data_IF_102888224237
#
_entry.id   IF_102888224237
#
_cell.length_a   1.000
_cell.length_b   1.000
_cell.length_c   1.000
_cell.angle_alpha   90.00
_cell.angle_beta   90.00
_cell.angle_gamma   90.00
#
_symmetry.space_group_name_H-M   'P 1'
#
loop_
_entity.id
_entity.type
_entity.pdbx_description
1 polymer ?
#
# COMPACT_ATOMS: atom_id res chain seq x y z
N UNK A 1 -26.31 7.55 -6.89
CA UNK A 1 -25.38 8.39 -6.64
C UNK A 1 -24.38 7.72 -5.33
N UNK A 2 -23.51 6.54 -5.04
CA UNK A 2 -22.48 6.05 -3.96
C UNK A 2 -22.01 7.05 -3.53
N UNK A 3 -21.91 7.14 -2.13
CA UNK A 3 -21.41 8.04 -1.60
C UNK A 3 -19.46 8.01 -1.22
N UNK A 4 -19.10 9.09 -1.70
CA UNK A 4 -17.85 9.30 -0.90
C UNK A 4 -17.86 8.78 0.54
N UNK A 5 -18.37 8.90 1.68
CA UNK A 5 -18.87 9.20 2.80
C UNK A 5 -18.55 7.12 3.36
N UNK A 6 -17.88 6.52 2.47
CA UNK A 6 -17.58 5.19 3.04
C UNK A 6 -16.40 4.66 3.11
N UNK A 7 -15.22 5.02 2.40
CA UNK A 7 -13.80 4.59 2.19
C UNK A 7 -13.22 5.32 3.32
N UNK A 8 -13.29 6.79 4.23
CA UNK A 8 -12.39 6.82 5.45
C UNK A 8 -13.26 6.30 6.13
N UNK A 9 -14.50 5.70 6.21
CA UNK A 9 -15.00 5.03 7.22
C UNK A 9 -14.67 3.44 7.14
N UNK A 10 -14.08 2.97 6.09
CA UNK A 10 -14.09 1.59 5.97
C UNK A 10 -12.32 1.35 6.36
N UNK A 11 -11.87 2.61 5.85
CA UNK A 11 -10.09 2.75 6.42
C UNK A 11 -10.13 2.76 8.13
N UNK A 12 -11.14 3.37 8.67
CA UNK A 12 -10.63 3.88 10.13
C UNK A 12 -11.60 2.60 10.97
N UNK A 13 -12.43 1.67 9.92
CA UNK A 13 -12.71 0.30 10.68
C UNK A 13 -11.68 -1.06 10.60
N UNK A 14 -10.99 -0.67 9.56
CA UNK A 14 -9.98 -1.37 9.61
C UNK A 14 -9.15 -1.52 10.94
N UNK A 15 -8.42 0.22 11.09
CA UNK A 15 -7.95 0.33 12.25
C UNK A 15 -8.43 -0.06 13.90
N UNK A 16 -9.61 -0.50 13.63
CA UNK A 16 -10.25 -1.25 14.65
C UNK A 16 -9.52 -2.72 15.09
N UNK A 17 -9.63 -3.15 13.44
CA UNK A 17 -9.06 -4.67 13.76
C UNK A 17 -7.70 -5.23 14.05
N UNK A 18 -6.80 -3.90 13.61
CA UNK A 18 -5.39 -3.84 14.32
C UNK A 18 -5.28 -3.20 15.86
N UNK A 19 -6.65 -2.72 16.62
CA UNK A 19 -7.06 -2.47 17.97
C UNK A 19 -5.74 -0.95 17.38
N UNK A 20 -5.86 -0.54 16.74
CA UNK A 20 -5.72 0.65 16.77
C UNK A 20 -6.10 1.73 17.76
N UNK A 21 -5.05 3.02 18.84
CA UNK A 21 -5.45 3.74 19.54
C UNK A 21 -6.87 4.52 19.00
N UNK A 22 -7.62 5.37 19.04
CA UNK A 22 -8.59 6.65 18.33
C UNK A 22 -7.23 7.66 18.18
N UNK A 23 -7.69 8.09 16.83
CA UNK A 23 -6.73 9.25 15.89
C UNK A 23 -7.70 10.19 15.61
N UNK A 24 -8.50 10.89 16.40
CA UNK A 24 -9.45 12.48 16.32
C UNK A 24 -8.93 13.25 15.32
N UNK A 25 -7.56 13.73 15.38
CA UNK A 25 -7.16 14.45 14.26
C UNK A 25 -7.32 14.13 12.78
N UNK A 26 -6.19 12.94 13.25
CA UNK A 26 -6.46 11.97 11.58
C UNK A 26 -7.82 11.90 11.11
N UNK A 27 -8.49 11.20 11.67
CA UNK A 27 -10.10 10.77 11.77
C UNK A 27 -10.22 12.19 10.48
N UNK A 28 -9.95 13.24 10.98
CA UNK A 28 -10.54 14.70 10.71
C UNK A 28 -9.89 14.96 9.22
N UNK A 29 -8.65 15.00 9.00
CA UNK A 29 -8.09 15.29 7.91
C UNK A 29 -8.07 13.81 6.94
N UNK A 30 -8.29 13.13 7.24
CA UNK A 30 -8.28 11.55 6.20
C UNK A 30 -9.84 12.22 5.75
N UNK A 31 -11.25 12.09 6.47
CA UNK A 31 -12.55 12.25 6.16
C UNK A 31 -12.15 13.57 5.28
N UNK A 32 -11.70 14.65 5.41
CA UNK A 32 -11.65 16.13 4.48
C UNK A 32 -10.93 16.03 3.42
N UNK A 33 -9.67 15.14 3.40
CA UNK A 33 -9.67 15.04 2.20
C UNK A 33 -9.90 13.96 1.49
N UNK A 34 -10.47 12.85 1.65
CA UNK A 34 -11.37 11.96 0.93
C UNK A 34 -13.01 12.44 0.31
N UNK A 35 -13.39 13.61 1.08
CA UNK A 35 -15.09 14.81 0.64
C UNK A 35 -14.51 15.54 -0.54
N UNK A 36 -13.20 16.22 -0.35
CA UNK A 36 -12.85 17.16 -0.70
C UNK A 36 -11.79 16.35 -2.20
N UNK A 37 -11.12 15.77 -2.24
CA UNK A 37 -10.57 14.51 -3.10
C UNK A 37 -11.20 13.21 -3.63
N UNK A 38 -12.25 12.93 -4.18
CA UNK A 38 -12.81 11.36 -3.70
C UNK A 38 -11.86 11.26 -4.44
N UNK A 39 -11.17 9.79 -3.80
CA UNK A 39 -10.26 9.14 -4.33
C UNK A 39 -10.71 7.96 -5.51
N UNK A 40 -10.02 7.80 -6.64
CA UNK A 40 -10.31 7.26 -8.34
C UNK A 40 -10.22 5.74 -7.50
N UNK A 41 -9.50 5.15 -6.68
CA UNK A 41 -9.60 3.53 -6.66
C UNK A 41 -10.58 3.40 -5.72
N UNK A 42 -11.43 4.21 -5.21
CA UNK A 42 -12.95 4.26 -4.20
C UNK A 42 -14.31 4.17 -4.89
N UNK A 43 -13.87 4.62 -6.09
CA UNK A 43 -15.20 4.66 -7.38
C UNK A 43 -15.50 3.21 -7.57
N UNK A 44 -16.86 3.29 -7.54
CA UNK A 44 -17.30 1.90 -8.22
C UNK A 44 -17.14 0.90 -9.65
N UNK A 45 -16.69 2.33 -10.42
CA UNK A 45 -16.28 2.37 -11.72
C UNK A 45 -14.76 1.34 -12.04
N UNK A 46 -14.08 1.69 -10.99
CA UNK A 46 -12.73 0.73 -10.77
C UNK A 46 -12.74 -0.29 -10.18
N UNK A 47 -13.75 -0.72 -9.23
CA UNK A 47 -13.98 -2.27 -8.85
C UNK A 47 -14.37 -2.78 -9.98
N UNK A 48 -15.57 -2.07 -10.40
CA UNK A 48 -16.11 -3.53 -11.60
C UNK A 48 -14.90 -3.25 -12.74
N UNK A 49 -14.07 -2.23 -13.12
CA UNK A 49 -12.94 -2.33 -14.24
C UNK A 49 -12.04 -3.88 -13.72
N UNK A 50 -11.40 -3.58 -12.35
CA UNK A 50 -10.77 -4.62 -11.82
C UNK A 50 -11.60 -6.12 -11.91
N UNK A 51 -12.50 -6.11 -11.39
CA UNK A 51 -13.23 -7.60 -12.25
C UNK A 51 -13.14 -7.51 -13.01
N UNK A 52 -13.43 -7.08 -14.23
CA UNK A 52 -13.64 -7.32 -15.49
C UNK A 52 -12.42 -8.22 -16.11
N UNK A 53 -11.11 -7.25 -15.42
CA UNK A 53 -9.86 -7.26 -16.11
C UNK A 53 -9.49 -8.64 -15.42
N UNK A 54 -9.51 -8.63 -14.42
CA UNK A 54 -9.44 -10.27 -13.69
C UNK A 54 -10.08 -11.31 -13.55
N UNK A 55 -11.67 -11.57 -14.62
CA UNK A 55 -11.63 -12.46 -15.12
C UNK A 55 -10.76 -13.17 -16.25
N UNK A 56 -10.00 -12.64 -16.67
CA UNK A 56 -8.98 -12.87 -17.36
C UNK A 56 -7.60 -13.52 -16.62
N UNK A 57 -7.54 -14.78 -16.82
CA UNK A 57 -6.68 -15.89 -15.81
C UNK A 57 -4.82 -14.89 -16.46
N UNK A 58 -4.79 -14.83 -17.54
CA UNK A 58 -3.64 -14.49 -17.94
C UNK A 58 -3.67 -13.09 -17.34
N UNK A 59 -4.42 -12.42 -17.50
CA UNK A 59 -4.23 -10.65 -16.90
C UNK A 59 -4.06 -10.88 -15.42
N UNK A 60 -4.57 -12.02 -14.56
CA UNK A 60 -4.82 -12.15 -13.71
C UNK A 60 -3.17 -12.66 -12.69
N UNK A 61 -2.74 -13.22 -13.91
CA UNK A 61 -1.73 -13.88 -13.47
C UNK A 61 -0.33 -13.38 -13.43
N UNK A 62 -0.35 -12.04 -14.72
CA UNK A 62 0.14 -10.78 -14.75
C UNK A 62 0.21 -9.82 -13.78
N UNK A 63 -0.91 -9.89 -13.56
CA UNK A 63 -0.92 -8.70 -12.20
C UNK A 63 -0.69 -9.11 -11.00
N UNK A 64 -0.40 -10.64 -10.37
CA UNK A 64 0.21 -11.32 -9.40
C UNK A 64 2.01 -11.20 -9.65
N UNK A 65 2.48 -11.02 -10.56
CA UNK A 65 3.77 -10.83 -10.92
C UNK A 65 4.14 -9.76 -10.49
N UNK A 66 3.30 -8.95 -11.23
CA UNK A 66 3.56 -6.79 -11.11
C UNK A 66 3.48 -6.62 -9.71
N UNK A 67 2.39 -7.01 -8.98
CA UNK A 67 2.02 -6.74 -7.35
C UNK A 67 3.78 -7.38 -6.60
N UNK A 68 3.81 -8.14 -7.21
CA UNK A 68 5.38 -9.12 -6.58
C UNK A 68 6.44 -8.21 -6.83
N UNK A 69 6.37 -7.59 -7.99
CA UNK A 69 7.40 -6.70 -8.47
C UNK A 69 7.79 -5.26 -7.79
N UNK A 70 6.21 -4.92 -7.38
CA UNK A 70 5.87 -3.19 -6.81
C UNK A 70 5.58 -3.06 -5.91
N UNK A 71 5.88 -4.30 -4.48
CA UNK A 71 6.11 -4.29 -3.15
C UNK A 71 7.75 -4.21 -2.93
N UNK A 72 8.26 -5.02 -3.98
CA UNK A 72 9.90 -5.69 -3.56
C UNK A 72 10.32 -4.45 -4.18
N UNK A 73 9.57 -3.79 -4.79
CA UNK A 73 10.36 -2.02 -5.26
C UNK A 73 10.12 -1.26 -4.19
N UNK A 74 8.80 -1.00 -3.41
CA UNK A 74 8.07 -0.46 -2.73
C UNK A 74 9.20 -0.72 -1.60
N UNK A 75 9.82 -2.12 -0.97
CA UNK A 75 10.53 -2.19 0.26
C UNK A 75 11.70 -1.30 -0.37
N UNK A 76 12.45 -1.47 -0.88
CA UNK A 76 13.74 -1.15 -1.17
C UNK A 76 13.64 0.95 -1.37
N UNK A 77 12.39 1.54 -1.82
CA UNK A 77 12.19 3.14 -1.69
C UNK A 77 11.75 3.37 0.03
N UNK A 78 10.78 2.48 0.88
CA UNK A 78 11.03 2.86 2.15
C UNK A 78 12.04 2.26 2.80
N UNK A 79 12.95 1.33 2.65
CA UNK A 79 14.26 1.19 3.26
C UNK A 79 15.09 2.51 2.94
N UNK A 80 15.26 3.05 1.65
CA UNK A 80 15.96 3.93 1.31
C UNK A 80 15.90 5.41 1.92
N UNK A 81 14.40 5.30 2.26
CA UNK A 81 13.54 6.81 2.88
C UNK A 81 13.88 6.73 4.53
N UNK A 82 13.78 5.34 5.43
CA UNK A 82 14.31 5.38 6.63
C UNK A 82 15.64 5.75 6.97
N UNK A 83 16.05 5.78 6.22
CA UNK A 83 17.97 5.88 6.23
C UNK A 83 17.99 7.77 6.10
N UNK A 84 17.20 8.56 5.48
CA UNK A 84 17.04 9.65 5.47
C UNK A 84 16.48 10.52 6.58
N UNK A 85 15.72 9.68 7.45
CA UNK A 85 14.96 10.22 8.33
C UNK A 85 15.46 10.31 9.75
N UNK A 86 15.48 11.89 10.56
CA UNK A 86 16.16 12.43 11.20
C UNK A 86 15.65 11.76 12.74
N UNK A 87 14.38 11.33 12.47
CA UNK A 87 13.91 10.98 13.83
C UNK A 87 14.12 9.38 14.41
N UNK A 88 14.65 8.53 14.92
CA UNK A 88 15.03 7.27 15.02
C UNK A 88 13.98 6.15 15.31
N UNK A 89 13.10 6.96 15.79
CA UNK A 89 12.28 5.81 15.79
C UNK A 89 11.37 5.95 14.45
N UNK A 90 11.43 6.89 13.78
CA UNK A 90 9.82 7.05 13.04
C UNK A 90 10.69 5.96 11.79
N UNK A 91 12.22 6.53 11.74
CA UNK A 91 13.09 5.27 10.76
C UNK A 91 13.10 3.91 11.45
N UNK A 92 13.11 3.66 12.18
CA UNK A 92 12.72 2.08 13.09
C UNK A 92 11.57 1.77 12.78
N UNK A 93 10.32 2.52 12.74
CA UNK A 93 8.68 1.86 12.27
C UNK A 93 8.77 1.79 10.85
N UNK A 94 9.25 2.44 9.81
CA UNK A 94 9.76 2.63 8.42
C UNK A 94 10.89 1.30 7.96
N UNK A 95 11.20 1.21 9.08
CA UNK A 95 12.19 -0.26 8.12
C UNK A 95 11.71 -1.19 8.69
N UNK A 96 10.50 -1.52 9.38
CA UNK A 96 9.90 -2.44 9.84
C UNK A 96 8.62 -2.33 8.42
N UNK A 97 7.97 -1.87 8.15
CA UNK A 97 7.43 -1.49 7.06
C UNK A 97 7.90 -2.01 5.38
N UNK A 98 9.13 -1.58 5.79
CA UNK A 98 10.67 -2.01 4.53
C UNK A 98 10.62 -3.85 4.52
N UNK A 99 10.63 -4.19 6.10
CA UNK A 99 10.78 -5.70 5.70
C UNK A 99 9.06 -6.48 5.54
N UNK A 100 8.10 -5.93 5.62
CA UNK A 100 6.90 -6.50 5.38
C UNK A 100 6.29 -6.59 3.90
N UNK A 101 6.71 -5.22 3.84
CA UNK A 101 6.72 -5.42 1.93
C UNK A 101 7.66 -6.18 1.45
N UNK A 102 8.79 -6.56 2.00
CA UNK A 102 9.59 -7.50 0.88
C UNK A 102 9.25 -8.74 1.66
N UNK A 103 8.81 -9.03 2.18
CA UNK A 103 7.89 -9.97 2.61
C UNK A 103 6.62 -10.21 1.85
N UNK A 104 5.59 -9.48 1.41
CA UNK A 104 4.94 -9.41 0.51
C UNK A 104 5.25 -9.51 -0.65
N UNK A 105 5.25 -9.25 -1.46
CA UNK A 105 6.66 -9.47 -2.35
C UNK A 105 6.84 -10.74 -2.78
N UNK A 106 7.30 -11.95 -1.86
CA UNK A 106 7.30 -13.52 -1.82
C UNK A 106 5.70 -13.89 -2.02
N UNK A 107 5.09 -13.03 -1.05
CA UNK A 107 3.79 -13.65 -0.50
C UNK A 107 2.70 -14.01 -2.05
N UNK A 108 3.10 -12.85 -3.13
CA UNK A 108 2.10 -12.30 -4.43
C UNK A 108 2.65 -13.67 -5.06
N UNK A 109 4.01 -14.15 -5.51
CA UNK A 109 4.53 -15.49 -6.24
C UNK A 109 4.09 -16.77 -5.37
N UNK A 110 3.93 -17.07 -3.94
CA UNK A 110 3.07 -18.09 -3.42
C UNK A 110 2.24 -18.23 -3.75
N UNK A 111 0.93 -16.79 -3.76
CA UNK A 111 -0.38 -16.66 -4.06
C UNK A 111 -0.22 -17.49 -5.51
N UNK A 112 0.41 -17.11 -6.54
CA UNK A 112 0.36 -17.07 -8.14
C UNK A 112 0.44 -18.89 -8.47
N UNK A 113 1.54 -19.39 -7.47
CA UNK A 113 1.59 -20.79 -7.45
C UNK A 113 0.83 -21.59 -6.92
N UNK A 114 -0.31 -20.94 -5.77
CA UNK A 114 -1.36 -21.71 -5.53
C UNK A 114 -2.61 -21.76 -6.42
N UNK A 115 -3.12 -20.61 -7.00
CA UNK A 115 -3.72 -20.23 -8.25
C UNK A 115 -3.41 -20.88 -9.08
N UNK A 116 -2.36 -20.78 -10.00
CA UNK A 116 -2.16 -21.95 -11.21
C UNK A 116 -0.93 -22.75 -10.62
N UNK A 117 -1.38 -23.59 -10.42
CA UNK A 117 -0.83 -25.10 -10.21
C UNK A 117 -0.12 -25.25 -11.49
N UNK A 118 1.31 -25.28 -11.60
CA UNK A 118 2.14 -25.91 -12.42
C UNK A 118 2.05 -24.61 -13.32
N UNK A 119 2.17 -23.89 -13.58
CA UNK A 119 2.16 -22.69 -14.58
C UNK A 119 4.06 -22.33 -14.15
N UNK A 120 4.17 -22.41 -15.27
CA UNK A 120 6.19 -22.20 -15.71
C UNK A 120 6.34 -21.11 -16.51
N UNK A 121 6.85 -20.08 -15.71
CA UNK A 121 7.22 -18.90 -16.11
C UNK A 121 8.69 -19.10 -15.94
N UNK A 122 8.45 -18.28 -17.62
CA UNK A 122 10.11 -18.27 -18.71
C UNK A 122 10.80 -17.85 -17.56
N UNK A 123 12.39 -17.99 -18.21
CA UNK A 123 13.72 -17.65 -17.04
C UNK A 123 14.07 -15.99 -16.91
N UNK A 124 13.14 -15.44 -18.13
CA UNK A 124 13.51 -13.82 -18.07
C UNK A 124 12.66 -13.22 -17.01
N UNK A 125 11.17 -13.97 -17.05
CA UNK A 125 10.24 -13.16 -15.77
C UNK A 125 10.55 -13.77 -14.26
N UNK A 126 11.49 -14.85 -14.33
CA UNK A 126 12.05 -15.48 -12.72
C UNK A 126 12.97 -14.27 -12.86
N UNK A 127 13.92 -14.25 -13.81
CA UNK A 127 15.22 -13.32 -13.09
C UNK A 127 14.80 -12.00 -12.97
N UNK A 128 13.51 -11.45 -13.48
CA UNK A 128 13.20 -9.89 -12.83
C UNK A 128 12.40 -9.80 -11.61
N UNK A 129 11.80 -11.07 -11.58
CA UNK A 129 11.31 -11.39 -9.95
C UNK A 129 12.41 -11.51 -9.05
N UNK A 130 13.15 -11.96 -9.34
CA UNK A 130 14.33 -12.36 -8.48
C UNK A 130 15.13 -10.88 -8.26
N UNK A 131 15.53 -10.03 -9.33
CA UNK A 131 16.16 -8.82 -9.24
C UNK A 131 15.56 -8.06 -8.29
N UNK A 132 13.66 -7.96 -8.24
CA UNK A 132 13.41 -6.85 -8.01
C UNK A 132 12.69 -7.56 -6.16
N UNK A 133 12.95 -8.65 -6.26
CA UNK A 133 12.63 -8.90 -4.56
C UNK A 133 13.76 -8.93 -3.63
N UNK A 134 14.03 -7.76 -2.96
CA UNK A 134 15.21 -7.68 -2.24
C UNK A 134 14.75 -8.61 -1.27
N UNK A 135 14.37 -9.47 -0.63
CA UNK A 135 14.31 -10.31 0.51
C UNK A 135 14.79 -10.28 1.64
N UNK A 136 14.32 -8.96 2.05
CA UNK A 136 14.78 -8.42 3.25
C UNK A 136 14.26 -9.38 4.45
N UNK A 137 15.15 -9.45 5.48
CA UNK A 137 14.67 -10.23 7.00
C UNK A 137 15.05 -9.38 7.90
N UNK A 138 14.50 -9.67 9.21
CA UNK A 138 15.59 -9.04 10.33
C UNK A 138 16.94 -8.61 10.60
N UNK A 139 17.75 -9.92 9.73
CA UNK A 139 18.81 -10.63 10.19
C UNK A 139 19.81 -10.34 8.51
N UNK A 140 19.04 -9.96 7.35
CA UNK A 140 19.43 -9.81 6.09
C UNK A 140 18.70 -9.14 5.65
N UNK A 141 19.31 -7.64 5.41
CA UNK A 141 18.83 -6.25 4.69
C UNK A 141 19.87 -5.67 4.21
N UNK A 142 20.00 -4.28 4.17
CA UNK A 142 20.91 -3.36 3.38
C UNK A 142 21.39 -2.50 5.18
N UNK A 143 22.31 -2.65 4.89
CA UNK A 143 23.23 -1.47 6.40
C UNK A 143 22.38 -0.32 6.62
N UNK A 144 21.95 -0.62 8.21
CA UNK A 144 21.45 0.51 8.78
C UNK A 144 22.53 1.93 9.04
N UNK A 145 22.70 2.72 7.85
CA UNK A 145 23.35 4.03 8.09
C UNK A 145 22.81 5.06 7.85
N UNK A 146 22.80 5.97 8.45
CA UNK A 146 22.46 7.58 8.40
C UNK A 146 23.19 8.21 7.53
N UNK A 147 22.46 8.69 6.20
CA UNK A 147 22.70 9.38 5.02
C UNK A 147 23.35 10.42 5.87
N UNK A 148 24.71 11.31 5.18
CA UNK A 148 24.65 12.88 5.29
C UNK A 148 23.81 13.61 5.93
N UNK A 149 24.18 14.55 7.09
CA UNK A 149 22.63 15.24 7.26
C UNK A 149 22.38 16.26 6.71
N UNK A 150 23.66 16.93 5.56
CA UNK A 150 22.56 17.72 4.76
C UNK A 150 22.05 16.94 3.32
N UNK A 151 21.64 15.29 3.24
CA UNK A 151 21.07 14.88 2.55
C UNK A 151 19.78 13.93 3.45
N UNK A 152 19.60 14.32 4.56
CA UNK A 152 18.68 13.88 5.49
C UNK A 152 16.91 14.71 5.19
N UNK A 153 16.25 14.51 5.07
CA UNK A 153 14.98 15.11 5.10
C UNK A 153 14.54 15.85 6.15
N UNK A 154 14.05 17.14 6.45
CA UNK A 154 13.89 17.88 7.25
C UNK A 154 12.28 17.36 7.70
N UNK A 155 12.20 17.57 9.08
CA UNK A 155 10.74 17.72 9.65
C UNK A 155 9.57 17.09 8.98
N UNK A 156 9.54 18.52 8.10
CA UNK A 156 7.91 18.50 7.24
C UNK A 156 8.46 17.75 6.05
N UNK A 157 9.69 17.61 5.44
CA UNK A 157 9.82 16.77 3.61
C UNK A 157 9.47 15.21 4.36
N UNK A 158 10.10 14.40 5.70
CA UNK A 158 9.83 13.34 6.21
C UNK A 158 8.29 13.21 6.31
N UNK A 159 7.30 14.19 6.85
CA UNK A 159 6.35 14.02 6.75
C UNK A 159 5.30 14.07 5.57
N UNK A 160 5.33 14.49 4.68
CA UNK A 160 5.11 14.95 3.43
C UNK A 160 5.39 13.27 2.84
N UNK A 161 6.65 12.76 2.49
CA UNK A 161 6.87 11.55 1.86
C UNK A 161 6.13 10.83 2.63
N UNK A 162 5.81 10.09 4.05
CA UNK A 162 5.44 9.32 4.73
C UNK A 162 3.65 9.82 4.58
N UNK A 163 3.08 11.03 4.05
CA UNK A 163 1.57 11.03 3.71
C UNK A 163 1.52 10.09 2.26
N UNK A 164 2.76 10.38 1.31
CA UNK A 164 2.40 9.77 -0.19
C UNK A 164 2.37 8.34 0.04
N UNK A 165 3.32 7.36 1.17
CA UNK A 165 3.58 6.68 1.49
C UNK A 165 2.38 5.97 2.21
N UNK A 166 1.52 6.48 3.01
CA UNK A 166 0.10 6.31 3.46
C UNK A 166 -1.03 6.24 2.77
N UNK A 167 -0.92 7.03 1.88
CA UNK A 167 -2.01 7.04 0.49
C UNK A 167 -1.95 6.20 -0.10
N UNK A 168 -0.68 5.53 -0.47
CA UNK A 168 0.01 4.09 -1.02
C UNK A 168 -1.13 3.10 -0.34
N UNK A 169 -0.45 3.37 1.26
CA UNK A 169 -1.32 2.03 1.79
C UNK A 169 -2.75 2.06 1.79
N UNK A 170 -3.41 2.50 1.94
CA UNK A 170 -4.69 2.81 1.87
C UNK A 170 -5.43 2.33 0.20
N UNK A 171 -4.36 2.88 -0.69
CA UNK A 171 -4.82 2.06 -2.07
C UNK A 171 -4.55 0.39 -1.71
N UNK A 172 -3.37 -0.01 -1.26
CA UNK A 172 -2.79 -1.34 -1.25
C UNK A 172 -3.84 -1.87 -0.46
N UNK A 173 -4.49 -1.68 0.65
CA UNK A 173 -5.59 -1.73 1.53
C UNK A 173 -7.00 -2.30 0.46
N UNK A 174 -7.45 -0.99 -0.16
CA UNK A 174 -8.33 -0.97 -1.25
C UNK A 174 -8.82 -2.54 -1.99
N UNK A 175 -7.36 -2.46 -2.88
CA UNK A 175 -6.74 -3.50 -3.51
C UNK A 175 -7.02 -5.27 -3.12
N UNK A 176 -6.32 -5.08 -1.98
CA UNK A 176 -5.99 -6.28 -1.73
C UNK A 176 -7.42 -6.88 -0.78
N UNK A 177 -8.83 -6.07 -1.06
CA UNK A 177 -9.74 -6.57 -0.97
C UNK A 177 -10.38 -6.90 -2.37
N UNK A 178 -10.06 -6.60 -3.26
CA UNK A 178 -10.28 -7.24 -5.23
C UNK A 178 -9.58 -8.15 -5.32
N UNK A 179 -8.28 -8.35 -5.00
CA UNK A 179 -7.93 -9.41 -5.22
C UNK A 179 -8.12 -10.78 -4.36
N UNK A 180 -8.79 -10.67 -3.21
CA UNK A 180 -9.06 -11.64 -2.65
C UNK A 180 -10.00 -12.51 -3.25
N UNK A 181 -10.93 -11.63 -4.06
CA UNK A 181 -12.00 -12.21 -4.69
C UNK A 181 -11.55 -12.86 -5.89
N UNK A 182 -10.56 -11.95 -6.71
CA UNK A 182 -10.15 -12.87 -7.90
C UNK A 182 -9.25 -13.80 -7.65
N UNK A 183 -8.57 -14.14 -6.25
CA UNK A 183 -7.81 -15.24 -5.94
C UNK A 183 -8.45 -16.56 -6.05
N UNK A 184 -9.56 -16.35 -5.49
CA UNK A 184 -10.75 -17.28 -4.96
C UNK A 184 -11.42 -18.04 -6.13
N UNK A 185 -11.98 -17.31 -7.22
CA UNK A 185 -11.94 -17.21 -8.23
C UNK A 185 -11.75 -18.23 -9.42
N UNK A 186 -9.92 -18.07 -9.03
CA UNK A 186 -9.17 -18.50 -10.05
C UNK A 186 -8.59 -19.79 -9.77
N UNK A 187 -8.87 -20.16 -8.58
CA UNK A 187 -7.67 -21.05 -7.32
C UNK A 187 -8.34 -22.27 -7.37
N UNK A 188 -8.17 -23.12 -7.85
CA UNK A 188 -8.52 -24.92 -7.42
C UNK A 188 -9.09 -24.66 -5.80
N UNK A 189 -9.81 -25.60 -5.17
CA UNK A 189 -10.92 -25.12 -3.82
C UNK A 189 -10.06 -25.49 -2.67
N UNK A 190 -9.41 -26.90 -2.91
CA UNK A 190 -7.64 -26.90 -2.26
C UNK A 190 -6.67 -25.82 -1.73
N UNK A 191 -7.00 -25.01 -2.64
CA UNK A 191 -5.84 -23.97 -2.43
C UNK A 191 -6.72 -22.27 -1.61
N UNK A 192 -8.25 -22.49 -1.33
CA UNK A 192 -8.97 -21.59 -0.64
C UNK A 192 -8.37 -21.13 0.56
N UNK A 193 -8.09 -22.41 1.34
CA UNK A 193 -7.90 -21.77 2.60
C UNK A 193 -6.90 -20.99 3.13
N UNK A 194 -5.54 -21.50 2.28
CA UNK A 194 -4.45 -20.92 2.27
C UNK A 194 -4.37 -19.26 1.45
N UNK A 195 -5.22 -19.48 0.26
CA UNK A 195 -5.03 -17.77 -0.22
C UNK A 195 -6.00 -17.01 0.63
N UNK A 196 -7.16 -17.57 1.19
CA UNK A 196 -7.55 -17.04 1.90
C UNK A 196 -6.81 -16.53 3.11
N UNK A 197 -6.02 -17.17 4.05
CA UNK A 197 -5.20 -16.62 5.11
C UNK A 197 -4.10 -15.64 4.61
N UNK A 198 -3.42 -16.14 3.53
CA UNK A 198 -2.72 -15.19 2.73
C UNK A 198 -3.23 -13.65 2.56
N UNK A 199 -4.37 -13.48 1.86
CA UNK A 199 -4.98 -12.29 1.89
C UNK A 199 -5.22 -11.66 3.40
N UNK A 200 -6.09 -12.30 4.11
CA UNK A 200 -6.46 -11.86 5.55
C UNK A 200 -5.18 -11.22 6.15
N UNK A 201 -3.94 -12.11 5.64
CA UNK A 201 -2.54 -11.36 6.27
C UNK A 201 -2.02 -9.78 5.69
N UNK A 202 -2.31 -10.16 4.42
CA UNK A 202 -2.07 -8.22 3.65
C UNK A 202 -2.91 -7.37 4.00
N UNK A 203 -3.91 -7.85 4.10
CA UNK A 203 -4.78 -6.95 4.80
C UNK A 203 -4.59 -6.47 6.10
N UNK A 204 -4.18 -7.33 6.83
CA UNK A 204 -4.21 -6.82 8.19
C UNK A 204 -2.99 -5.98 8.58
N UNK A 205 -1.78 -6.66 7.46
CA UNK A 205 -0.75 -5.97 7.48
C UNK A 205 -0.77 -4.09 6.84
N UNK A 206 -1.26 -4.47 5.60
CA UNK A 206 -1.66 -2.61 5.37
C UNK A 206 -2.78 -1.85 6.61
N UNK A 207 -3.41 -2.87 7.28
CA UNK A 207 -4.11 -2.24 8.05
C UNK A 207 -3.16 -1.17 9.15
N UNK A 208 -1.88 -2.24 9.40
CA UNK A 208 -0.97 -1.70 10.47
C UNK A 208 -0.08 -0.32 10.05
N UNK A 209 0.47 -0.98 8.74
CA UNK A 209 1.05 0.32 8.20
C UNK A 209 0.15 1.90 8.03
N UNK A 210 -0.86 1.41 7.32
CA UNK A 210 -1.93 2.51 8.10
C UNK A 210 -1.97 3.64 9.41
N UNK A 211 -2.00 2.20 10.01
CA UNK A 211 -1.88 2.68 11.50
C UNK A 211 -0.74 3.49 12.37
N UNK A 212 0.41 3.08 12.11
CA UNK A 212 2.18 3.75 12.33
C UNK A 212 1.85 5.00 11.84
N UNK A 213 1.32 4.95 10.73
CA UNK A 213 1.62 6.73 9.81
C UNK A 213 0.65 7.66 10.38
N UNK A 214 -1.14 6.92 10.85
CA UNK A 214 -2.09 7.94 11.12
C UNK A 214 -1.30 8.13 12.97
N UNK A 215 -0.60 7.46 13.44
CA UNK A 215 -0.25 7.58 14.84
C UNK A 215 0.95 9.31 14.66
N UNK A 216 1.72 8.98 13.77
CA UNK A 216 2.61 9.46 13.99
C UNK A 216 1.92 11.21 13.13
N UNK A 217 1.02 10.99 12.28
CA UNK A 217 0.29 12.25 11.94
C UNK A 217 -0.67 13.01 12.98
N UNK A 218 -1.32 11.81 13.46
CA UNK A 218 -2.21 12.23 14.90
C UNK A 218 -1.27 13.24 16.03
N UNK A 219 0.14 12.38 16.32
CA UNK A 219 1.09 13.21 17.38
C UNK A 219 1.65 14.52 16.56
N UNK A 220 1.64 14.76 15.46
CA UNK A 220 2.47 15.91 14.71
C UNK A 220 1.25 17.09 14.26
N UNK A 221 0.03 16.47 14.31
CA UNK A 221 -0.91 17.79 13.85
C UNK A 221 -1.06 17.85 15.46
N UNK A 222 -1.05 17.58 16.25
CA UNK A 222 -1.31 17.50 17.76
C UNK A 222 -0.35 19.02 18.43
N UNK A 223 0.86 19.11 18.05
CA UNK A 223 1.27 19.60 17.65
C UNK A 223 1.44 20.91 17.12
N UNK A 224 1.99 22.50 18.08
CA UNK A 224 1.96 23.54 16.99
C UNK A 224 1.14 24.22 16.03
N UNK A 225 -0.28 23.67 16.79
CA UNK A 225 -1.54 24.00 15.55
C UNK A 225 -1.25 23.37 14.08
N UNK A 226 -0.26 22.55 13.58
CA UNK A 226 -0.30 21.70 12.48
C UNK A 226 -1.38 21.39 11.61
N UNK A 227 -2.32 21.45 11.94
CA UNK A 227 -3.88 21.37 11.59
C UNK A 227 -3.86 21.49 9.81
N UNK A 228 -4.02 22.42 10.08
CA UNK A 228 -4.14 23.27 8.35
C UNK A 228 -3.09 22.51 7.87
N UNK A 229 -1.67 22.28 7.65
CA UNK A 229 -0.95 22.04 7.06
C UNK A 229 -1.24 20.52 6.61
N UNK A 230 -1.56 20.07 7.66
CA UNK A 230 -2.12 18.10 7.34
C UNK A 230 -3.21 18.34 6.27
N UNK A 231 -4.18 18.85 6.71
CA UNK A 231 -5.29 19.38 5.19
C UNK A 231 -5.18 19.42 4.22
N UNK A 232 -4.12 20.56 3.94
CA UNK A 232 -3.34 20.90 2.45
C UNK A 232 -2.60 19.74 2.28
N UNK A 233 -1.82 19.19 2.80
CA UNK A 233 -0.92 18.07 2.31
C UNK A 233 -1.68 16.91 1.93
N UNK A 234 -2.79 16.68 2.81
CA UNK A 234 -3.31 15.51 2.25
C UNK A 234 -3.93 15.57 0.52
N UNK A 235 -4.49 16.85 0.70
CA UNK A 235 -5.45 17.21 -0.63
C UNK A 235 -4.64 16.69 -1.54
N UNK A 236 -3.68 17.65 -1.17
CA UNK A 236 -2.41 18.07 -2.43
C UNK A 236 -1.97 16.56 -3.21
N UNK A 237 -1.36 15.56 -2.32
CA UNK A 237 -1.11 14.47 -1.88
C UNK A 237 -2.47 13.48 -2.97
N UNK A 238 -3.22 13.78 -2.46
CA UNK A 238 -4.40 12.68 -3.09
C UNK A 238 -4.72 13.10 -3.98
N UNK A 239 -4.57 14.76 -5.02
CA UNK A 239 -4.98 15.26 -6.10
C UNK A 239 -3.92 14.72 -6.81
N UNK A 240 -2.45 14.17 -7.11
CA UNK A 240 -1.61 14.31 -7.22
C UNK A 240 -1.52 12.68 -7.97
N UNK A 241 -2.03 12.01 -6.89
CA UNK A 241 -2.22 10.24 -6.65
C UNK A 241 -3.19 9.82 -7.56
N UNK A 242 -4.78 10.74 -7.63
CA UNK A 242 -5.81 10.82 -8.19
C UNK A 242 -5.48 11.06 -9.57
N UNK A 243 -4.54 11.84 -10.36
CA UNK A 243 -4.43 12.29 -11.63
C UNK A 243 -3.21 11.05 -12.21
N UNK A 244 -1.96 10.62 -10.84
CA UNK A 244 -1.43 9.56 -11.58
C UNK A 244 -2.20 8.00 -11.71
N UNK A 245 -3.22 7.77 -11.29
CA UNK A 245 -4.30 6.88 -11.21
C UNK A 245 -4.94 6.69 -12.41
N UNK A 246 -5.80 8.32 -12.85
CA UNK A 246 -6.26 8.22 -14.29
C UNK A 246 -5.62 7.89 -15.01
N UNK A 247 -4.10 7.92 -15.37
CA UNK A 247 -3.28 8.07 -16.31
C UNK A 247 -3.18 6.63 -16.34
N UNK A 248 -2.58 5.85 -15.00
CA UNK A 248 -2.80 4.42 -15.01
C UNK A 248 -4.04 3.66 -15.71
N UNK A 249 -4.87 3.91 -15.66
CA UNK A 249 -6.29 3.69 -15.88
C UNK A 249 -6.65 3.38 -17.36
N UNK A 250 -6.00 5.36 -18.02
CA UNK A 250 -5.86 5.80 -19.47
C UNK A 250 -5.18 4.47 -20.51
N UNK A 251 -4.46 4.46 -19.44
CA UNK A 251 -3.08 3.05 -20.73
C UNK A 251 -4.14 1.94 -20.86
N UNK A 252 -4.81 1.66 -20.18
CA UNK A 252 -5.70 0.28 -19.82
C UNK A 252 -6.98 0.78 -20.73
N UNK A 253 -7.47 1.52 -21.49
CA UNK A 253 -8.20 2.10 -22.29
C UNK A 253 -9.91 2.02 -20.91
N UNK A 254 -9.71 2.49 -19.72
CA UNK A 254 -10.85 2.93 -19.26
C UNK A 254 -10.73 4.31 -18.99
N UNK A 255 -12.16 4.68 -19.99
CA UNK A 255 -13.00 6.13 -19.26
C UNK A 255 -13.55 6.09 -18.15
N UNK A 256 -12.91 6.88 -17.29
CA UNK A 256 -13.67 7.75 -16.26
C UNK A 256 -15.22 8.40 -16.08
#
# INVERSE_FOLDING_TARGET
MARSSNLASNVLGELKHVQARQYPLYNAILKHAFDTHQPVFAKSIFAKRYAELSDDGEWFANQLVANSCLEGYGAQQIWNFSNKLDNDEYARRVRQHALDESRHSTMFISMLNLVYPGLDLDQDTLSKIDDMQPKFTPNQHPDIAKVPEEERFFELESINELVQVHITEIRALVLQYMVRDALLKHAPEESHARLKKFSDSLIRDEAKHINYSAEIFEDYASRGNNKDFFYQMFEDRLCDFNELTKIELEREDIEL
#
